data_IF_591061561703
#
_entry.id   IF_591061561703
#
_cell.length_a   1.000
_cell.length_b   1.000
_cell.length_c   1.000
_cell.angle_alpha   90.00
_cell.angle_beta   90.00
_cell.angle_gamma   90.00
#
_symmetry.space_group_name_H-M   'P 1'
#
loop_
_entity.id
_entity.type
_entity.pdbx_description
1 polymer ?
#
# COMPACT_ATOMS: atom_id res chain seq x y z
N UNK A 1 4.48 10.54 -5.36
CA UNK A 1 5.10 10.01 -6.37
C UNK A 1 5.05 9.34 -7.83
N UNK A 2 5.66 9.42 -7.96
CA UNK A 2 5.16 8.83 -10.04
C UNK A 2 6.07 8.33 -10.48
N UNK A 3 5.89 7.10 -11.03
CA UNK A 3 7.41 6.40 -11.69
C UNK A 3 6.57 5.68 -13.28
N UNK A 4 6.77 5.84 -14.38
CA UNK A 4 6.79 5.28 -15.45
C UNK A 4 6.69 3.64 -16.04
N UNK A 5 7.84 3.16 -15.25
CA UNK A 5 8.68 2.04 -15.36
C UNK A 5 9.01 1.63 -14.45
N UNK A 6 8.91 0.46 -13.30
CA UNK A 6 9.39 0.17 -12.63
C UNK A 6 8.80 -0.30 -10.91
N UNK A 7 9.59 -0.93 -10.05
CA UNK A 7 8.94 -1.61 -8.71
C UNK A 7 9.03 0.01 -7.47
N UNK A 8 7.58 0.18 -7.71
CA UNK A 8 7.79 1.55 -6.12
C UNK A 8 7.32 1.19 -5.18
N UNK A 9 7.98 1.08 -4.00
CA UNK A 9 7.75 0.90 -2.67
C UNK A 9 7.85 2.20 -1.78
N UNK A 10 6.39 2.00 -1.03
CA UNK A 10 6.45 3.05 -0.45
C UNK A 10 6.57 2.83 0.84
N UNK A 11 7.27 3.56 1.90
CA UNK A 11 7.58 2.73 3.13
C UNK A 11 6.66 4.30 4.16
N UNK A 12 5.52 3.25 4.75
CA UNK A 12 5.16 4.39 5.58
C UNK A 12 5.30 4.04 7.22
N UNK A 13 5.31 5.28 8.07
CA UNK A 13 5.83 5.27 9.23
C UNK A 13 4.36 4.48 10.24
N UNK A 14 4.14 3.85 10.79
CA UNK A 14 2.84 3.26 11.79
C UNK A 14 2.11 4.58 12.61
N UNK A 15 2.78 6.02 12.83
CA UNK A 15 2.05 7.01 12.84
C UNK A 15 1.18 7.81 11.51
N UNK A 16 1.10 6.98 10.51
CA UNK A 16 0.90 7.96 9.52
C UNK A 16 -1.03 7.26 9.75
N UNK A 17 -1.76 8.53 9.23
CA UNK A 17 -3.36 8.63 9.49
C UNK A 17 -3.92 9.33 8.53
N UNK A 18 -4.35 8.43 7.08
CA UNK A 18 -5.05 9.34 6.19
C UNK A 18 -5.29 8.54 5.20
N UNK A 19 -5.88 8.66 3.40
CA UNK A 19 -5.79 8.29 2.47
C UNK A 19 -4.79 7.85 2.07
N UNK A 20 -4.81 7.06 1.13
CA UNK A 20 -3.79 6.55 0.71
C UNK A 20 -4.21 6.13 -0.81
N UNK A 21 -4.13 6.98 -2.10
CA UNK A 21 -4.58 6.94 -3.10
C UNK A 21 -3.85 6.02 -4.35
N UNK A 22 -3.54 5.05 -4.75
CA UNK A 22 -2.62 4.22 -5.60
C UNK A 22 -3.08 4.11 -6.90
N UNK A 23 -2.34 4.87 -7.77
CA UNK A 23 -3.03 4.61 -9.69
C UNK A 23 -1.99 3.39 -10.36
N UNK A 24 -2.44 2.38 -10.59
CA UNK A 24 -1.38 1.68 -11.62
C UNK A 24 -2.38 1.19 -12.82
N UNK A 25 -1.56 1.60 -14.11
CA UNK A 25 -2.26 1.34 -15.10
C UNK A 25 -2.15 0.25 -15.24
N UNK A 26 -0.60 0.07 -15.60
CA UNK A 26 -0.44 -1.87 -15.61
C UNK A 26 0.54 -2.34 -15.17
N UNK A 27 -0.13 -3.03 -14.13
CA UNK A 27 0.41 -3.96 -12.88
C UNK A 27 -0.26 -4.35 -11.88
N UNK A 28 0.24 -4.18 -10.62
CA UNK A 28 -0.15 -4.66 -9.83
C UNK A 28 -0.18 -4.19 -8.40
N UNK A 29 -1.07 -3.86 -7.42
CA UNK A 29 -0.97 -3.01 -6.33
C UNK A 29 -0.27 -4.05 -5.16
N UNK A 30 0.43 -4.03 -3.90
CA UNK A 30 0.36 -4.90 -2.96
C UNK A 30 0.62 -4.27 -1.42
N UNK A 31 0.21 -4.59 -0.65
CA UNK A 31 0.31 -4.25 0.75
C UNK A 31 0.98 -5.54 1.53
N UNK A 32 1.80 -4.92 2.44
CA UNK A 32 2.09 -6.40 3.52
C UNK A 32 0.87 -6.57 4.39
N UNK A 33 1.12 -7.85 5.08
CA UNK A 33 0.06 -8.37 5.94
C UNK A 33 -0.43 -7.29 7.22
N UNK A 34 0.61 -6.61 7.65
CA UNK A 34 0.88 -5.86 8.97
C UNK A 34 0.06 -4.23 8.21
N UNK A 35 0.26 -4.07 7.45
CA UNK A 35 -0.44 -2.69 6.65
C UNK A 35 -1.98 -3.30 6.26
N UNK A 36 -1.77 -4.26 5.47
CA UNK A 36 -3.48 -4.76 5.41
C UNK A 36 -4.65 -4.86 6.36
N UNK A 37 -3.95 -4.99 7.70
CA UNK A 37 -5.03 -5.34 8.87
C UNK A 37 -5.17 -3.67 9.81
N UNK A 38 -4.44 -3.01 9.16
CA UNK A 38 -5.00 -1.40 9.77
C UNK A 38 -5.18 -0.45 8.56
N UNK A 39 -5.56 -1.61 7.71
CA UNK A 39 -5.67 -0.03 6.04
C UNK A 39 -7.51 -0.54 5.99
N UNK A 40 -8.17 0.52 5.74
CA UNK A 40 -9.60 0.33 4.65
C UNK A 40 -9.38 0.51 3.50
N UNK A 41 -9.55 -0.73 2.94
CA UNK A 41 -10.01 -0.54 1.52
C UNK A 41 -11.00 -0.20 0.77
N UNK A 42 -11.40 1.11 0.56
CA UNK A 42 -12.57 1.49 -0.34
C UNK A 42 -12.89 1.06 -1.48
N UNK A 43 -11.97 0.87 -2.54
CA UNK A 43 -12.65 0.12 -3.72
C UNK A 43 -10.90 0.43 -4.92
N UNK A 44 -11.24 -0.20 -5.64
CA UNK A 44 -10.62 0.26 -6.94
C UNK A 44 -11.39 0.36 -8.21
N UNK A 45 -10.87 1.55 -8.66
CA UNK A 45 -12.14 2.20 -9.62
C UNK A 45 -10.68 2.86 -11.42
N UNK A 46 -10.69 2.09 -12.43
CA UNK A 46 -10.03 2.66 -13.14
C UNK A 46 -8.20 2.39 -13.13
N UNK A 47 -8.01 0.85 -12.15
CA UNK A 47 -6.32 0.79 -11.44
C UNK A 47 -6.31 2.19 -10.54
N UNK A 48 -7.26 2.76 -10.23
CA UNK A 48 -7.22 3.38 -9.06
C UNK A 48 -7.43 2.58 -7.61
N UNK A 49 -6.62 2.07 -7.26
CA UNK A 49 -6.92 1.64 -5.49
C UNK A 49 -6.56 2.54 -4.57
N UNK A 50 -8.05 3.13 -3.89
CA UNK A 50 -8.12 3.65 -2.74
C UNK A 50 -8.50 3.23 -1.53
N UNK A 51 -7.43 3.33 -0.78
CA UNK A 51 -7.36 2.88 0.84
C UNK A 51 -7.65 4.17 1.79
N UNK A 52 -7.92 4.03 2.92
CA UNK A 52 -7.51 4.66 4.54
C UNK A 52 -6.39 4.11 5.46
N UNK A 53 -5.94 4.19 5.67
CA UNK A 53 -4.61 3.96 6.46
C UNK A 53 -5.16 4.58 8.14
N UNK A 54 -5.17 4.10 9.01
CA UNK A 54 -6.23 3.75 10.46
C UNK A 54 -7.35 4.45 10.65
N UNK A 55 -7.85 5.36 11.71
CA UNK A 55 -8.92 5.37 12.30
C UNK A 55 -9.66 6.16 10.96
N UNK A 56 -10.77 5.93 10.53
CA UNK A 56 -12.05 6.84 9.35
C UNK A 56 -12.81 7.26 10.40
N UNK A 57 -13.04 7.40 11.71
CA UNK A 57 -13.82 8.10 12.67
C UNK A 57 -13.57 9.41 12.36
N UNK A 58 -12.55 9.94 12.31
CA UNK A 58 -12.06 11.74 11.70
C UNK A 58 -12.24 12.01 10.53
N UNK A 59 -12.62 11.22 9.21
CA UNK A 59 -12.66 11.57 8.06
C UNK A 59 -14.19 12.25 7.91
N UNK A 60 -15.32 11.63 8.59
CA UNK A 60 -16.77 12.60 8.64
C UNK A 60 -17.11 13.74 8.83
N UNK A 61 -16.11 14.04 9.77
CA UNK A 61 -15.87 15.13 10.45
C UNK A 61 -15.67 16.38 9.55
N UNK A 62 -15.24 16.82 7.80
CA UNK A 62 -15.44 17.35 6.60
C UNK A 62 -13.85 18.34 6.71
N UNK A 63 -12.96 18.04 7.59
CA UNK A 63 -11.69 19.00 7.64
C UNK A 63 -10.27 17.52 8.06
N UNK A 64 -10.56 16.96 7.16
CA UNK A 64 -9.06 16.00 7.51
C UNK A 64 -7.46 16.81 7.30
N UNK A 65 -7.10 17.15 8.16
CA UNK A 65 -5.96 17.55 8.22
C UNK A 65 -4.48 17.03 8.31
N UNK A 66 -5.12 15.41 7.81
CA UNK A 66 -3.79 14.43 7.79
C UNK A 66 -2.47 14.39 6.25
N UNK A 67 -2.16 13.57 6.36
CA UNK A 67 -1.11 13.18 4.98
C UNK A 67 -1.88 12.47 4.27
N UNK A 68 -1.58 13.37 3.14
CA UNK A 68 -1.97 12.40 1.50
C UNK A 68 -1.10 11.93 1.05
N UNK A 69 -1.42 10.64 0.57
CA UNK A 69 -0.33 9.85 0.13
C UNK A 69 -0.99 9.47 -1.44
N UNK A 70 -0.36 10.06 -2.31
CA UNK A 70 -0.59 9.89 -4.17
C UNK A 70 0.56 9.31 -4.77
N UNK A 71 0.45 8.04 -4.76
CA UNK A 71 1.60 7.14 -5.66
C UNK A 71 0.80 6.62 -7.20
N UNK A 72 1.50 7.24 -8.39
CA UNK A 72 0.84 6.52 -9.71
C UNK A 72 1.98 5.53 -10.14
N UNK A 73 1.68 4.77 -10.84
CA UNK A 73 2.70 3.84 -11.49
C UNK A 73 2.22 3.42 -13.06
N UNK A 74 2.67 3.73 -14.13
CA UNK A 74 2.47 3.37 -15.26
C UNK A 74 2.88 1.64 -15.59
N UNK A 75 3.35 1.47 -15.55
CA UNK A 75 4.38 -0.04 -15.66
C UNK A 75 4.77 -0.23 -14.21
N UNK A 76 4.41 -1.53 -13.84
CA UNK A 76 4.92 -2.14 -12.32
C UNK A 76 4.27 -2.71 -11.46
N UNK A 77 4.35 -2.89 -10.14
CA UNK A 77 4.17 -2.84 -9.31
C UNK A 77 4.33 -2.00 -8.13
N UNK A 78 3.16 -1.61 -7.29
CA UNK A 78 3.55 -1.07 -5.91
C UNK A 78 2.98 -1.82 -4.88
N UNK A 79 4.32 -1.88 -3.90
CA UNK A 79 4.40 -2.36 -2.88
C UNK A 79 4.32 -1.20 -1.57
N UNK A 80 3.28 -1.25 -0.78
CA UNK A 80 3.27 -0.44 0.36
C UNK A 80 3.43 -1.59 1.64
N UNK A 81 4.44 -0.69 2.32
CA UNK A 81 5.03 -1.36 3.61
C UNK A 81 4.97 -0.58 4.80
N UNK A 82 4.84 -0.79 6.15
CA UNK A 82 5.61 -0.16 7.21
C UNK A 82 6.99 0.09 7.35
N UNK A 83 7.43 0.93 7.08
CA UNK A 83 8.64 1.67 7.92
C UNK A 83 9.76 0.61 9.05
N UNK A 84 9.17 0.23 10.03
CA UNK A 84 9.26 -0.60 11.12
C UNK A 84 9.24 -1.83 10.24
N UNK A 85 8.43 -2.62 9.05
CA UNK A 85 8.77 -4.06 8.74
C UNK A 85 10.21 -3.93 7.93
N UNK A 86 10.71 -2.85 7.51
CA UNK A 86 11.70 -2.77 6.39
C UNK A 86 13.15 -3.06 7.08
N UNK A 87 12.95 -2.16 8.33
CA UNK A 87 14.56 -2.83 9.29
C UNK A 87 14.80 -3.93 9.98
N UNK A 88 13.79 -4.86 9.66
CA UNK A 88 13.74 -6.20 9.79
C UNK A 88 14.14 -7.11 8.78
N UNK A 89 14.23 -6.28 7.79
CA UNK A 89 14.45 -7.19 6.73
C UNK A 89 15.79 -6.85 6.03
N UNK A 90 16.45 -5.43 7.02
CA UNK A 90 18.26 -5.26 6.36
C UNK A 90 18.48 -5.95 7.69
N UNK A 91 18.84 -6.81 8.17
CA UNK A 91 19.36 -8.10 9.12
C UNK A 91 19.46 -9.08 8.01
N UNK A 92 20.49 -10.37 7.83
CA UNK A 92 20.74 -11.27 7.36
C UNK A 92 19.89 -12.08 8.23
N UNK A 93 19.23 -13.24 7.61
CA UNK A 93 18.74 -14.30 7.76
C UNK A 93 17.35 -15.22 7.63
N UNK A 94 17.31 -16.09 7.13
CA UNK A 94 15.62 -17.04 7.21
C UNK A 94 14.16 -16.48 7.11
N UNK A 95 14.34 -16.44 5.55
CA UNK A 95 12.93 -17.25 5.06
C UNK A 95 11.68 -16.91 5.89
N UNK A 96 10.78 -15.97 5.00
CA UNK A 96 9.80 -16.86 4.86
C UNK A 96 8.68 -16.50 3.14
N UNK A 97 9.27 -17.28 2.53
CA UNK A 97 8.54 -17.30 1.30
C UNK A 97 6.78 -17.33 2.01
N UNK A 98 6.44 -16.18 1.28
CA UNK A 98 5.02 -16.37 1.99
C UNK A 98 4.05 -15.96 0.75
N UNK A 99 3.69 -16.99 0.19
CA UNK A 99 1.93 -17.08 -0.41
C UNK A 99 1.71 -16.31 -2.15
N UNK A 100 2.61 -17.31 -2.75
CA UNK A 100 2.80 -16.56 -4.31
C UNK A 100 1.84 -17.86 -5.07
N UNK A 101 1.12 -18.95 -4.02
CA UNK A 101 0.40 -20.23 -4.67
C UNK A 101 -0.93 -20.01 -3.95
N UNK A 102 -1.93 -18.90 -4.23
CA UNK A 102 -3.28 -19.66 -4.24
C UNK A 102 -4.03 -18.16 -5.32
N UNK A 103 -5.17 -18.95 -6.42
CA UNK A 103 -5.68 -18.72 -7.13
C UNK A 103 -5.31 -18.46 -8.40
N UNK A 104 -5.03 -19.46 -8.87
CA UNK A 104 -5.23 -19.89 -10.74
C UNK A 104 -5.16 -21.30 -10.99
N UNK A 105 -6.40 -21.92 -10.86
CA UNK A 105 -6.93 -23.28 -10.47
C UNK A 105 -8.09 -23.14 -11.51
N UNK A 106 -7.62 -23.60 -12.52
CA UNK A 106 -9.03 -23.96 -13.59
C UNK A 106 -10.33 -22.80 -13.70
#
# INVERSE_FOLDING_TARGET
VQSTYGDVRVHLPRTFHGPLVLKVTHGSIKFSDALSGNLTTFGEVDGTRRCFVGDFSGWRGGAWKGDEVVVEASHGSVKVVWEDDCVVGAGSGKGRTGFLNKVFGF
#
